data_IF_663259275352
#
_entry.id   IF_663259275352
#
_cell.length_a   1.000
_cell.length_b   1.000
_cell.length_c   1.000
_cell.angle_alpha   90.00
_cell.angle_beta   90.00
_cell.angle_gamma   90.00
#
_symmetry.space_group_name_H-M   'P 1'
#
loop_
_entity.id
_entity.type
_entity.pdbx_description
1 polymer ?
#
# COMPACT_ATOMS: atom_id res chain seq x y z
N UNK A 1 12.53 13.54 -2.39
CA UNK A 1 12.11 13.40 -3.34
C UNK A 1 10.46 12.71 -3.07
N UNK A 2 9.60 13.15 -3.53
CA UNK A 2 8.28 12.09 -3.17
C UNK A 2 8.13 11.24 -3.98
N UNK A 3 7.98 9.85 -3.86
CA UNK A 3 7.80 8.61 -4.99
C UNK A 3 6.25 8.17 -4.31
N UNK A 4 5.45 8.22 -5.75
CA UNK A 4 3.88 8.07 -5.58
C UNK A 4 4.51 6.54 -5.50
N UNK A 5 3.78 5.90 -4.71
CA UNK A 5 3.19 4.34 -4.70
C UNK A 5 1.67 3.94 -5.17
N UNK A 6 1.84 3.57 -6.65
CA UNK A 6 0.26 3.54 -7.21
C UNK A 6 -0.03 1.89 -6.60
N UNK A 7 -1.18 1.38 -6.11
CA UNK A 7 -1.92 0.30 -6.00
C UNK A 7 -2.05 -0.46 -7.17
N UNK A 8 -1.16 -1.84 -7.30
CA UNK A 8 -0.84 -2.76 -8.40
C UNK A 8 -2.67 -3.28 -8.30
N UNK A 9 -2.76 -4.02 -10.06
CA UNK A 9 -3.95 -4.80 -9.87
C UNK A 9 -4.10 -6.02 -8.78
N UNK A 10 -5.25 -6.09 -7.75
CA UNK A 10 -5.26 -6.90 -6.66
C UNK A 10 -5.47 -8.25 -6.94
N UNK A 11 -6.05 -8.10 -8.50
CA UNK A 11 -6.94 -9.99 -8.60
C UNK A 11 -7.47 -8.82 -10.37
N UNK A 12 -8.02 -10.07 -11.11
CA UNK A 12 -8.73 -9.71 -12.21
C UNK A 12 -10.24 -9.66 -12.32
N UNK A 13 -10.52 -9.62 -10.35
CA UNK A 13 -11.86 -8.70 -10.60
C UNK A 13 -11.68 -8.49 -9.83
N UNK A 14 -10.48 -7.88 -8.75
CA UNK A 14 -10.78 -6.54 -7.66
C UNK A 14 -10.39 -5.52 -8.44
N UNK A 15 -11.40 -4.25 -8.28
CA UNK A 15 -11.20 -3.41 -8.78
C UNK A 15 -10.87 -2.07 -7.57
N UNK A 16 -10.89 -2.53 -6.36
CA UNK A 16 -11.22 -1.45 -5.21
C UNK A 16 -10.69 -2.33 -4.45
N UNK A 17 -9.08 -1.56 -3.64
CA UNK A 17 -9.33 -2.21 -1.74
C UNK A 17 -9.17 -1.14 -0.86
N UNK A 18 -9.64 -1.59 0.29
CA UNK A 18 -9.69 -0.91 1.40
C UNK A 18 -8.18 -1.11 2.44
N UNK A 19 -7.87 -0.03 2.52
CA UNK A 19 -6.66 0.51 3.24
C UNK A 19 -7.32 0.29 4.74
N UNK A 20 -6.75 -1.21 4.99
CA UNK A 20 -7.12 -1.48 6.76
C UNK A 20 -5.86 -1.10 7.79
N UNK A 21 -5.07 -0.37 7.38
CA UNK A 21 -3.88 -0.64 8.12
C UNK A 21 -2.81 0.15 7.56
N UNK A 22 -2.21 1.61 7.92
CA UNK A 22 -0.67 1.96 7.72
C UNK A 22 0.60 1.17 9.03
N UNK A 23 1.23 0.63 8.24
CA UNK A 23 2.27 0.00 9.10
C UNK A 23 3.32 1.26 9.01
N UNK A 24 3.45 1.99 7.98
CA UNK A 24 4.44 3.44 7.96
C UNK A 24 3.72 4.78 8.85
N UNK A 25 4.31 5.44 8.83
CA UNK A 25 4.43 6.90 9.46
C UNK A 25 5.10 8.26 8.70
N UNK A 26 4.26 9.36 8.53
CA UNK A 26 4.94 10.44 8.37
C UNK A 26 6.37 10.68 8.93
N UNK A 27 7.51 10.91 7.63
CA UNK A 27 8.36 11.09 8.06
C UNK A 27 9.15 9.59 8.23
N UNK A 28 8.85 8.54 8.72
CA UNK A 28 9.21 6.94 8.90
C UNK A 28 9.94 6.90 7.46
N UNK A 29 11.27 6.07 7.70
CA UNK A 29 12.07 5.43 6.86
C UNK A 29 11.76 4.69 5.82
N UNK A 30 11.73 4.21 4.56
CA UNK A 30 11.37 3.10 3.84
C UNK A 30 12.69 2.61 3.17
N UNK A 31 12.42 1.07 3.83
CA UNK A 31 13.32 0.14 2.97
C UNK A 31 12.92 -0.71 1.89
N UNK A 32 13.52 -1.07 1.14
CA UNK A 32 13.23 -2.34 0.17
C UNK A 32 12.55 -3.27 1.23
N UNK A 33 11.75 -4.33 0.20
CA UNK A 33 11.50 -4.94 0.77
C UNK A 33 10.30 -4.79 2.08
N UNK A 34 10.35 -3.72 2.39
CA UNK A 34 9.84 -3.16 3.63
C UNK A 34 7.57 -2.83 3.32
N UNK A 35 7.12 -3.66 4.05
CA UNK A 35 5.72 -3.67 3.65
C UNK A 35 5.37 -2.10 4.43
N UNK A 36 4.46 -1.15 4.30
CA UNK A 36 3.72 0.17 3.71
C UNK A 36 2.63 0.35 4.48
N UNK A 37 1.66 -0.67 3.96
CA UNK A 37 0.43 -0.52 4.26
C UNK A 37 -0.47 -1.89 4.04
N UNK A 38 -1.59 -2.17 5.11
CA UNK A 38 -2.28 -3.47 4.60
C UNK A 38 -3.67 -2.67 3.62
N UNK A 39 -3.79 -3.94 2.98
CA UNK A 39 -5.29 -3.68 2.23
C UNK A 39 -5.72 -4.71 2.29
N UNK A 40 -7.44 -4.78 2.78
CA UNK A 40 -8.24 -6.02 2.20
C UNK A 40 -9.06 -5.61 1.01
N UNK A 41 -9.26 -6.60 0.46
CA UNK A 41 -10.32 -6.33 -0.79
C UNK A 41 -11.26 -7.41 -0.89
N UNK A 42 -12.77 -6.89 -1.28
CA UNK A 42 -13.90 -7.52 -1.25
C UNK A 42 -13.82 -7.97 -2.96
#
# INVERSE_FOLDING_TARGET
>A
MAFSVTLPELGESVTEGTVTRWLKQEGDTVAVDEPLLEISTD
#
